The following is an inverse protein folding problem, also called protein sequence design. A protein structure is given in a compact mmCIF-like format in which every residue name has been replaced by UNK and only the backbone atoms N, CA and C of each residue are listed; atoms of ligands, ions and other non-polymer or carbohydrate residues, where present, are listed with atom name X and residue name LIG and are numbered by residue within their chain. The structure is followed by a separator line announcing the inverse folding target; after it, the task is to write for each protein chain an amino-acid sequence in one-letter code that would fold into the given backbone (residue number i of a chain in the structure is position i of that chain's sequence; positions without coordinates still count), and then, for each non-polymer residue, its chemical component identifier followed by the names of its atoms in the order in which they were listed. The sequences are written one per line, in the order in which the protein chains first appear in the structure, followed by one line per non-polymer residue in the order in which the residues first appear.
data_IF_069824952194
#
_entry.id   IF_069824952194
#
_cell.length_a   1.000
_cell.length_b   1.000
_cell.length_c   1.000
_cell.angle_alpha   90.00
_cell.angle_beta   90.00
_cell.angle_gamma   90.00
#
_symmetry.space_group_name_H-M   'P 1'
#
loop_
_entity.id
_entity.type
_entity.pdbx_description
1 polymer ?
#
# COMPACT_ATOMS: atom_id res chain seq x y z
N UNK A 1 -13.97 -1.09 -8.87
CA UNK A 1 -13.56 -1.01 -9.05
C UNK A 1 -13.27 -1.11 -9.83
N UNK A 2 -12.87 -0.88 -10.37
CA UNK A 2 -12.79 -1.30 -11.63
C UNK A 2 -11.72 -0.60 -11.54
N UNK A 3 -10.33 -0.56 -11.07
CA UNK A 3 -9.73 -0.70 -12.00
C UNK A 3 -9.38 -1.60 -12.74
N UNK A 4 -8.73 -0.98 -13.33
CA UNK A 4 -8.15 -1.54 -14.61
C UNK A 4 -7.68 -3.34 -13.96
N UNK A 5 -7.01 -2.93 -13.06
CA UNK A 5 -6.88 -4.09 -12.93
C UNK A 5 -8.02 -5.25 -12.53
N UNK A 6 -8.06 -6.17 -12.96
CA UNK A 6 -9.46 -7.33 -12.45
C UNK A 6 -8.62 -8.27 -11.49
N UNK A 7 -8.12 -7.21 -10.61
CA UNK A 7 -7.23 -8.01 -9.75
C UNK A 7 -8.14 -8.43 -8.48
N UNK A 8 -9.34 -8.14 -8.39
CA UNK A 8 -9.94 -8.17 -7.23
C UNK A 8 -10.27 -9.48 -7.16
N UNK A 9 -10.81 -10.06 -8.72
CA UNK A 9 -11.84 -11.34 -8.64
C UNK A 9 -10.48 -12.35 -9.07
N UNK A 10 -9.66 -11.96 -9.34
CA UNK A 10 -8.36 -12.58 -10.39
C UNK A 10 -7.59 -12.89 -9.74
N UNK A 11 -6.64 -11.99 -9.06
CA UNK A 11 -5.75 -11.77 -8.45
C UNK A 11 -6.01 -12.49 -6.69
N UNK A 12 -6.90 -12.40 -6.38
CA UNK A 12 -7.61 -12.63 -4.80
C UNK A 12 -6.68 -14.20 -4.55
N UNK A 13 -6.82 -14.84 -5.68
CA UNK A 13 -5.99 -16.32 -4.97
C UNK A 13 -6.76 -16.34 -4.47
N UNK A 14 -8.11 -16.99 -4.66
CA UNK A 14 -9.19 -17.49 -3.33
C UNK A 14 -8.84 -18.30 -2.47
N UNK A 15 -8.20 -19.10 -2.45
CA UNK A 15 -8.07 -20.26 -1.75
C UNK A 15 -6.72 -20.28 -1.29
N UNK A 16 -5.74 -19.44 -0.82
CA UNK A 16 -4.73 -18.97 -0.15
C UNK A 16 -5.10 -18.12 0.28
N UNK A 17 -4.63 -18.52 1.60
CA UNK A 17 -4.77 -17.20 2.54
C UNK A 17 -3.20 -16.76 2.59
N UNK A 18 -2.88 -15.41 2.02
CA UNK A 18 -1.93 -14.80 2.00
C UNK A 18 -1.03 -13.78 3.56
N UNK A 19 -0.30 -14.46 3.46
CA UNK A 19 -0.07 -14.28 5.21
C UNK A 19 0.57 -13.08 4.93
N UNK A 20 1.03 -12.32 6.19
CA UNK A 20 2.10 -11.18 6.48
C UNK A 20 3.32 -12.11 5.43
N UNK A 21 3.92 -12.53 5.54
CA UNK A 21 4.99 -12.85 4.97
C UNK A 21 4.85 -12.63 3.25
N UNK A 22 5.70 -11.35 2.57
CA UNK A 22 6.13 -11.11 1.29
C UNK A 22 5.91 -12.81 0.77
N UNK A 23 5.41 -12.78 -0.44
CA UNK A 23 4.97 -13.91 -1.36
C UNK A 23 4.90 -13.27 -2.64
N UNK A 24 5.35 -13.99 -3.60
CA UNK A 24 5.61 -13.29 -4.93
C UNK A 24 4.28 -14.30 -6.09
N UNK A 25 3.39 -13.44 -6.96
CA UNK A 25 2.64 -13.97 -7.30
C UNK A 25 2.59 -13.66 -8.72
N UNK A 26 2.02 -14.52 -9.89
CA UNK A 26 2.64 -14.06 -11.12
C UNK A 26 1.23 -14.14 -11.77
N UNK A 27 1.01 -12.93 -12.54
CA UNK A 27 -0.22 -12.81 -13.15
C UNK A 27 -0.25 -11.85 -14.53
N UNK A 28 0.14 -12.57 -15.41
CA UNK A 28 0.03 -11.85 -17.09
C UNK A 28 1.43 -11.31 -17.13
N UNK A 29 2.14 -12.36 -17.15
CA UNK A 29 3.81 -11.83 -17.05
C UNK A 29 4.16 -10.87 -15.84
N UNK A 30 3.10 -10.24 -14.89
CA UNK A 30 3.96 -9.55 -13.91
C UNK A 30 4.35 -10.43 -13.10
N UNK A 31 5.40 -10.20 -12.21
CA UNK A 31 6.15 -10.99 -10.77
C UNK A 31 5.51 -9.70 -9.73
N UNK A 32 4.52 -10.08 -9.47
CA UNK A 32 3.85 -9.20 -8.01
C UNK A 32 4.56 -9.99 -6.52
N UNK A 33 4.99 -8.96 -5.57
CA UNK A 33 5.42 -9.32 -4.75
C UNK A 33 4.63 -8.79 -3.44
N UNK A 34 3.62 -9.77 -2.81
CA UNK A 34 2.66 -8.87 -1.65
C UNK A 34 3.10 -8.41 -0.72
N UNK A 35 2.71 -7.65 -0.03
CA UNK A 35 3.36 -6.32 0.73
C UNK A 35 2.09 -6.74 1.98
N UNK A 36 2.01 -6.95 3.09
CA UNK A 36 0.25 -6.92 4.14
C UNK A 36 0.63 -5.73 4.54
N UNK A 37 -0.75 -4.80 4.06
CA UNK A 37 -0.57 -3.58 4.40
C UNK A 37 -2.31 -3.78 5.07
N UNK A 38 -2.35 -3.85 6.40
CA UNK A 38 -3.68 -3.78 7.02
C UNK A 38 -3.54 -2.46 7.69
N UNK A 39 -5.17 -2.02 8.03
CA UNK A 39 -5.16 -1.11 8.83
C UNK A 39 -6.65 -0.10 7.77
N UNK A 40 -6.52 0.17 7.01
CA UNK A 40 -8.17 0.55 6.07
C UNK A 40 -8.64 -0.67 6.05
N UNK A 41 -8.12 -1.99 5.83
CA UNK A 41 -9.51 -3.12 6.04
C UNK A 41 -8.19 -4.41 6.48
N UNK A 42 -8.62 -5.07 7.05
CA UNK A 42 -7.93 -6.15 7.98
C UNK A 42 -7.13 -7.18 7.16
N UNK A 43 -7.66 -7.41 5.84
CA UNK A 43 -6.82 -8.32 4.89
C UNK A 43 -6.32 -7.64 3.42
N UNK A 44 -6.16 -6.23 4.08
CA UNK A 44 -5.65 -5.49 2.56
C UNK A 44 -4.21 -5.70 2.26
N UNK A 45 -3.94 -5.94 0.74
CA UNK A 45 -2.47 -6.31 0.07
C UNK A 45 -2.19 -5.22 -0.88
N UNK A 46 -0.79 -4.95 -0.74
CA UNK A 46 -0.54 -4.41 -1.66
C UNK A 46 0.76 -5.08 -2.34
N UNK A 47 0.64 -5.04 -3.76
CA UNK A 47 1.14 -5.09 -4.90
C UNK A 47 2.68 -4.72 -5.60
N UNK A 48 3.76 -5.31 -5.41
CA UNK A 48 5.15 -4.49 -6.25
C UNK A 48 5.94 -5.26 -6.90
N UNK A 49 5.57 -4.87 -7.90
CA UNK A 49 6.54 -4.78 -8.98
C UNK A 49 7.98 -4.40 -9.37
N UNK A 50 8.81 -5.08 -9.06
CA UNK A 50 10.25 -4.73 -8.93
C UNK A 50 10.80 -4.25 -10.65
N UNK A 51 10.09 -4.69 -11.31
CA UNK A 51 11.27 -4.92 -12.30
C UNK A 51 10.34 -3.34 -13.16
N UNK A 52 9.27 -3.52 -12.64
CA UNK A 52 8.51 -1.76 -13.14
C UNK A 52 8.57 -1.14 -12.43
N UNK A 53 9.16 -1.27 -11.13
CA UNK A 53 9.28 0.39 -10.36
C UNK A 53 7.92 0.37 -10.03
N UNK A 54 7.06 -0.41 -9.37
CA UNK A 54 5.68 0.29 -9.42
C UNK A 54 4.92 -0.22 -8.43
N UNK A 55 4.37 -0.03 -7.28
CA UNK A 55 3.36 -0.57 -6.08
C UNK A 55 2.21 -0.06 -6.35
N UNK A 56 1.49 -1.16 -6.55
CA UNK A 56 -0.50 -0.86 -6.80
C UNK A 56 -0.53 -0.62 -5.18
N UNK A 57 -0.70 0.01 -4.22
CA UNK A 57 -1.05 0.18 -3.14
C UNK A 57 -2.39 -0.05 -2.84
N UNK A 58 -3.45 0.19 -3.67
CA UNK A 58 -4.50 0.11 -3.79
C UNK A 58 -5.93 1.66 -2.74
N UNK A 59 -5.80 1.21 -1.58
CA UNK A 59 -6.88 2.04 -1.04
C UNK A 59 -5.76 2.10 0.65
N UNK A 60 -4.27 1.93 0.16
CA UNK A 60 -3.53 2.30 1.17
C UNK A 60 -2.81 3.31 1.35
N UNK A 61 -2.41 3.91 0.32
CA UNK A 61 -1.55 4.93 0.11
C UNK A 61 -1.92 5.85 -1.17
N UNK A 62 -2.32 7.48 -0.95
CA UNK A 62 -2.60 8.25 -1.97
C UNK A 62 -1.66 9.37 -1.88
N UNK A 63 -1.91 9.91 -3.08
CA UNK A 63 -1.47 11.44 -3.26
C UNK A 63 -1.47 12.22 -2.41
N UNK A 64 -0.95 12.53 -1.24
CA UNK A 64 -0.89 13.41 -0.41
C UNK A 64 -2.30 12.67 0.45
N UNK A 65 -1.91 11.43 0.76
CA UNK A 65 -3.94 11.09 1.38
C UNK A 65 -2.83 9.37 1.78
N UNK A 66 -4.06 8.75 2.72
CA UNK A 66 -3.86 7.38 3.10
C UNK A 66 -5.21 6.88 3.25
N UNK A 67 -5.61 6.01 3.08
CA UNK A 67 -6.69 4.96 3.44
C UNK A 67 -7.52 5.82 4.34
N UNK A 68 -8.80 5.64 4.34
CA UNK A 68 -9.63 6.29 5.70
C UNK A 68 -9.78 4.55 6.52
N UNK A 69 -9.88 5.49 7.68
CA UNK A 69 -9.93 4.18 8.99
C UNK A 69 -10.69 4.64 9.95
N UNK A 70 -12.57 5.15 9.00
CA UNK A 70 -13.43 5.27 10.22
C UNK A 70 -14.34 4.20 9.91
N UNK A 71 -13.60 2.99 9.31
CA UNK A 71 -15.09 2.19 9.04
C UNK A 71 -14.68 0.99 9.81
N UNK A 72 -15.71 0.08 10.24
CA UNK A 72 -15.49 -1.15 10.99
C UNK A 72 -14.30 -1.60 10.80
N UNK A 73 -13.74 -2.23 11.55
CA UNK A 73 -12.56 -3.15 10.96
C UNK A 73 -11.22 -2.72 10.72
N UNK A 74 -11.02 -1.08 10.43
CA UNK A 74 -9.98 -0.17 10.18
C UNK A 74 -9.28 -0.06 11.33
N UNK A 75 -8.02 0.91 10.79
CA UNK A 75 -6.94 0.80 12.33
C UNK A 75 -6.11 1.83 11.95
N UNK A 76 -6.24 3.30 12.10
CA UNK A 76 -5.43 4.14 11.84
C UNK A 76 -3.71 3.71 12.46
N UNK A 77 -3.53 3.30 13.92
CA UNK A 77 -2.15 3.07 13.67
C UNK A 77 -1.58 1.77 12.97
N UNK A 78 -2.47 0.53 12.72
CA UNK A 78 -2.08 -0.33 12.15
C UNK A 78 -1.64 0.19 10.65
N UNK A 79 -2.86 0.74 10.05
CA UNK A 79 -2.67 1.70 8.29
C UNK A 79 -1.42 2.34 8.30
N UNK A 80 -1.09 3.18 9.88
CA UNK A 80 0.28 3.93 9.37
C UNK A 80 1.76 3.05 9.53
N UNK A 81 1.61 1.70 10.52
CA UNK A 81 2.47 0.60 10.50
C UNK A 81 3.25 0.38 9.42
N UNK A 82 1.92 -0.46 8.72
CA UNK A 82 1.80 -0.79 7.60
C UNK A 82 2.49 0.10 5.98
N UNK A 83 2.10 1.17 6.66
CA UNK A 83 2.99 2.15 5.16
C UNK A 83 4.48 2.71 5.96
N UNK A 84 4.42 2.71 7.15
CA UNK A 84 6.12 2.62 7.08
C UNK A 84 6.79 1.33 7.36
N UNK A 85 6.61 0.31 7.41
CA UNK A 85 6.86 -0.98 7.26
C UNK A 85 7.13 -1.56 5.79
N UNK A 86 6.19 -1.41 4.81
CA UNK A 86 5.79 -2.02 3.88
C UNK A 86 6.48 -1.36 2.58
N UNK A 87 5.66 0.04 3.06
CA UNK A 87 5.69 1.30 1.53
C UNK A 87 7.19 2.07 1.57
N UNK A 88 7.18 2.36 2.59
CA UNK A 88 8.04 3.64 3.25
C UNK A 88 9.72 3.34 2.74
N UNK A 89 10.09 1.77 2.76
CA UNK A 89 11.33 1.35 2.61
C UNK A 89 11.81 0.65 0.90
N UNK A 90 10.50 1.62 0.12
CA UNK A 90 10.81 0.80 -1.35
C UNK A 90 11.56 2.05 -1.76
N UNK A 91 12.34 2.07 -2.91
CA UNK A 91 12.93 2.74 -3.16
C UNK A 91 11.77 4.25 -3.39
N UNK A 92 12.45 5.42 -3.47
CA UNK A 92 12.17 6.81 -3.96
C UNK A 92 11.37 6.69 -5.37
N UNK A 93 11.84 5.83 -6.34
CA UNK A 93 10.95 6.07 -7.77
C UNK A 93 10.57 5.39 -7.85
N UNK A 94 10.03 4.51 -7.12
CA UNK A 94 8.51 3.46 -7.09
C UNK A 94 7.28 4.29 -7.46
N UNK A 95 6.87 4.18 -8.36
CA UNK A 95 5.36 4.91 -8.65
C UNK A 95 4.79 4.19 -7.88
N UNK A 96 3.22 5.04 -7.17
CA UNK A 96 2.46 4.20 -6.86
C UNK A 96 1.24 4.88 -7.16
N UNK A 97 0.95 2.92 -7.30
CA UNK A 97 -0.28 3.28 -8.48
C UNK A 97 -1.86 3.02 -7.47
N UNK A 98 -2.46 3.86 -6.91
CA UNK A 98 -3.52 3.32 -6.04
C UNK A 98 -4.60 2.81 -6.33
N UNK A 99 -5.45 2.15 -6.06
CA UNK A 99 -6.94 1.95 -6.39
C UNK A 99 -8.05 3.06 -6.93
N UNK A 100 -7.46 4.65 -6.79
CA UNK A 100 -8.02 5.70 -7.70
C UNK A 100 -7.55 7.00 -7.31
N UNK A 101 -8.04 8.10 -7.67
CA UNK A 101 -7.13 8.90 -7.44
C UNK A 101 -5.99 9.19 -8.48
N UNK A 102 -4.52 9.88 -8.27
CA UNK A 102 -3.58 10.30 -9.04
C UNK A 102 -2.37 9.27 -8.49
N UNK A 103 -1.49 9.21 -9.29
CA UNK A 103 -0.35 8.72 -8.99
C UNK A 103 0.82 9.53 -8.47
N UNK A 104 1.40 8.89 -8.08
CA UNK A 104 2.90 9.50 -7.55
C UNK A 104 3.73 8.29 -6.79
N UNK A 105 4.60 8.68 -5.82
CA UNK A 105 5.98 8.13 -5.88
C UNK A 105 6.05 8.31 -4.22
N UNK A 106 6.73 6.63 -4.55
CA UNK A 106 7.05 6.50 -2.71
C UNK A 106 8.11 8.00 -2.20
N UNK A 107 8.97 8.27 -3.16
CA UNK A 107 9.42 9.43 -2.62
C UNK A 107 8.84 11.07 -2.34
N UNK A 108 8.26 11.02 -3.28
CA UNK A 108 7.30 12.23 -2.74
C UNK A 108 6.30 11.88 -1.60
N UNK A 109 5.83 10.64 -1.93
CA UNK A 109 4.64 10.86 -0.67
C UNK A 109 5.83 10.83 1.19
N UNK A 110 7.15 10.30 0.95
CA UNK A 110 7.87 10.24 2.22
C UNK A 110 7.55 11.70 2.90
N UNK A 111 8.57 12.37 1.19
CA UNK A 111 8.14 14.05 2.09
C UNK A 111 7.72 14.88 2.47
N UNK A 112 6.41 14.21 1.69
CA UNK A 112 5.40 15.70 1.48
C UNK A 112 4.05 14.78 1.97
N UNK A 113 3.41 13.65 1.87
CA UNK A 113 2.22 13.22 2.65
C UNK A 113 2.10 13.72 4.54
N UNK A 114 1.24 15.10 4.19
CA UNK A 114 1.08 15.18 5.75
C UNK A 114 0.93 14.05 6.85
N UNK A 115 0.25 13.13 6.40
CA UNK A 115 -0.34 12.07 7.49
C UNK A 115 0.98 11.35 7.68
N UNK A 116 1.94 10.60 6.44
CA UNK A 116 3.03 10.25 6.96
C UNK A 116 4.31 11.29 7.65
N UNK A 117 4.28 12.66 7.45
CA UNK A 117 5.20 13.50 8.21
C UNK A 117 4.68 13.78 10.00
N UNK A 118 3.09 14.02 9.44
CA UNK A 118 2.80 14.16 11.13
C UNK A 118 3.03 12.79 11.85
N UNK A 119 2.67 11.69 11.84
CA UNK A 119 2.64 10.28 12.15
C UNK A 119 4.41 10.07 12.40
N UNK A 120 5.10 10.54 11.60
CA UNK A 120 6.62 10.38 11.85
C UNK A 120 7.24 11.29 13.37
N UNK A 121 6.32 12.48 13.38
CA UNK A 121 6.57 13.84 14.16
C UNK A 121 6.24 12.79 15.65
N UNK A 122 5.12 12.35 15.92
CA UNK A 122 4.45 11.81 17.27
C UNK A 122 4.95 10.83 17.45
N UNK A 123 5.55 9.90 16.58
CA UNK A 123 6.36 8.93 16.99
C UNK A 123 7.80 8.87 17.39
N UNK A 124 8.31 9.91 16.83
CA UNK A 124 9.48 10.57 17.30
C UNK A 124 9.83 11.35 18.25
N UNK A 125 8.81 11.76 18.91
CA UNK A 125 8.59 12.79 19.83
C UNK A 125 9.13 14.18 19.52
N UNK A 126 8.90 14.46 18.56
CA UNK A 126 9.60 15.89 17.93
C UNK A 126 8.13 16.92 18.11
N UNK A 127 7.07 16.62 18.31
CA UNK A 127 5.89 17.50 18.01
C UNK A 127 6.16 18.84 18.59
#
# INVERSE_FOLDING_TARGET
TNYALPYKSQMAVPDRLLTSEPEIIEFASLKLETLYTPGHAPGHIAFYERDLNIVFSGDCLFAGSIGRTDLPGSDYNQLMQSILDKLMPLPDSVQVLPGHMQFTTIGKERATNPFIREYLDLISGTV
#
